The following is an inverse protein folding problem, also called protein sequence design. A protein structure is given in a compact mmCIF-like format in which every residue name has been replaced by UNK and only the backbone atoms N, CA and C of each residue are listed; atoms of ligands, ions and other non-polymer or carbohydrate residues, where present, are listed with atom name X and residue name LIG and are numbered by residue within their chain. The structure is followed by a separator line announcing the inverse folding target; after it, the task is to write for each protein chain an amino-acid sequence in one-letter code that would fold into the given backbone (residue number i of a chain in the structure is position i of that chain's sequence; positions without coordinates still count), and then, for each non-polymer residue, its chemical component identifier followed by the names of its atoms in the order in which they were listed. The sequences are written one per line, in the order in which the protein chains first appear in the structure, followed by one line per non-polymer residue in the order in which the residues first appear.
data_IF_409804632746
#
_entry.id   IF_409804632746
#
_cell.length_a   1.000
_cell.length_b   1.000
_cell.length_c   1.000
_cell.angle_alpha   90.00
_cell.angle_beta   90.00
_cell.angle_gamma   90.00
#
_symmetry.space_group_name_H-M   'P 1'
#
loop_
_entity.id
_entity.type
_entity.pdbx_description
1 polymer ?
#
# COMPACT_ATOMS: atom_id res chain seq x y z
N UNK A 1 -28.09 0.57 -14.60
CA UNK A 1 -28.44 1.94 -15.20
C UNK A 1 -27.72 3.22 -14.46
N UNK A 2 -27.91 4.54 -14.37
CA UNK A 2 -27.25 5.67 -13.78
C UNK A 2 -28.65 6.35 -13.03
N UNK A 3 -28.40 6.69 -12.01
CA UNK A 3 -29.50 7.45 -10.92
C UNK A 3 -28.47 8.84 -10.24
N UNK A 4 -29.17 10.22 -10.36
CA UNK A 4 -28.87 11.09 -9.41
C UNK A 4 -30.23 11.51 -7.93
N UNK A 5 -29.12 11.22 -7.02
CA UNK A 5 -30.18 11.55 -5.58
C UNK A 5 -29.85 13.03 -5.29
N UNK A 6 -31.21 13.39 -5.51
CA UNK A 6 -30.92 14.91 -4.49
C UNK A 6 -31.52 15.03 -3.59
N UNK A 7 -30.75 15.84 -2.66
CA UNK A 7 -31.09 16.27 -1.04
C UNK A 7 -31.30 17.73 -1.42
N UNK A 8 -32.53 18.36 -0.99
CA UNK A 8 -32.69 19.80 -0.93
C UNK A 8 -33.10 19.91 0.38
N UNK A 9 -32.53 21.07 1.21
CA UNK A 9 -32.62 21.82 2.32
C UNK A 9 -33.99 22.51 2.25
N UNK A 10 -35.16 21.89 2.90
CA UNK A 10 -36.15 22.67 2.85
C UNK A 10 -36.38 24.23 2.79
N UNK A 11 -35.82 24.44 4.02
CA UNK A 11 -35.70 25.97 4.64
C UNK A 11 -34.32 26.48 3.16
N UNK A 12 -33.66 26.13 2.81
CA UNK A 12 -32.70 26.57 1.77
C UNK A 12 -32.69 26.10 0.55
N UNK A 13 -33.45 26.00 -0.94
CA UNK A 13 -33.77 25.33 -1.45
C UNK A 13 -32.73 25.37 -2.63
N UNK A 14 -31.86 26.62 -2.52
CA UNK A 14 -30.85 27.22 -3.21
C UNK A 14 -29.45 25.64 -2.60
N UNK A 15 -29.42 25.51 -1.57
CA UNK A 15 -28.67 24.76 -1.08
C UNK A 15 -29.10 23.08 -1.01
N UNK A 16 -28.32 22.64 -1.95
CA UNK A 16 -28.86 20.73 -2.37
C UNK A 16 -27.27 20.23 -2.47
N UNK A 17 -27.33 18.66 -1.98
CA UNK A 17 -26.89 17.95 -2.18
C UNK A 17 -26.95 16.54 -3.18
N UNK A 18 -26.04 16.30 -4.18
CA UNK A 18 -26.15 15.22 -5.32
C UNK A 18 -25.56 14.55 -4.75
N UNK A 19 -26.06 13.28 -5.29
CA UNK A 19 -24.65 12.05 -5.05
C UNK A 19 -25.22 11.02 -6.39
N UNK A 20 -24.32 11.24 -7.53
CA UNK A 20 -24.71 10.13 -8.38
C UNK A 20 -24.42 8.27 -8.29
N UNK A 21 -24.95 7.50 -8.59
CA UNK A 21 -24.84 6.35 -8.14
C UNK A 21 -25.44 5.22 -9.32
N UNK A 22 -25.03 3.73 -9.10
CA UNK A 22 -25.39 3.00 -10.45
C UNK A 22 -25.70 1.98 -10.08
N UNK A 23 -26.34 0.98 -10.59
CA UNK A 23 -26.91 -0.46 -10.16
C UNK A 23 -27.52 -1.05 -11.59
N UNK A 24 -27.08 -2.30 -11.38
CA UNK A 24 -27.67 -3.30 -12.04
C UNK A 24 -29.40 -2.98 -12.05
N UNK A 25 -30.03 -3.19 -10.72
CA UNK A 25 -31.23 -3.01 -10.46
C UNK A 25 -31.22 -1.69 -9.78
N UNK A 26 -31.88 -0.67 -10.34
CA UNK A 26 -31.80 0.47 -10.05
C UNK A 26 -32.71 0.60 -8.94
N UNK A 27 -34.21 0.30 -9.18
CA UNK A 27 -35.22 -0.11 -8.13
C UNK A 27 -34.84 -0.55 -7.02
N UNK A 28 -34.28 -2.04 -6.86
CA UNK A 28 -33.93 -2.61 -5.72
C UNK A 28 -32.95 -1.90 -4.50
N UNK A 29 -32.17 -1.13 -6.16
CA UNK A 29 -30.47 -0.03 -5.28
C UNK A 29 -31.18 1.51 -4.27
N UNK A 30 -32.42 1.54 -4.70
CA UNK A 30 -33.26 2.45 -4.29
C UNK A 30 -33.66 2.24 -2.86
N UNK A 31 -34.43 1.10 -3.08
CA UNK A 31 -35.30 0.84 -1.72
C UNK A 31 -34.34 0.25 -0.93
N UNK A 32 -33.17 -0.15 -0.93
CA UNK A 32 -32.04 -0.29 -0.36
C UNK A 32 -31.58 1.40 0.53
N UNK A 33 -31.48 2.40 -0.37
CA UNK A 33 -30.73 3.32 -0.05
C UNK A 33 -32.41 3.95 1.30
N UNK A 34 -33.14 3.54 1.01
CA UNK A 34 -34.30 4.42 1.71
C UNK A 34 -34.68 3.40 3.12
N UNK A 35 -34.23 2.41 2.88
CA UNK A 35 -34.05 1.32 3.93
C UNK A 35 -32.79 2.04 5.43
N UNK A 36 -33.41 2.47 6.47
CA UNK A 36 -32.60 3.08 7.63
C UNK A 36 -31.51 1.94 8.18
N UNK A 37 -32.29 0.83 8.21
CA UNK A 37 -31.45 -0.73 8.59
C UNK A 37 -29.92 -0.85 7.81
N UNK A 38 -30.49 -0.74 6.32
CA UNK A 38 -29.43 -0.96 5.21
C UNK A 38 -28.49 0.44 5.80
N UNK A 39 -28.80 1.53 5.66
CA UNK A 39 -27.93 2.58 5.68
C UNK A 39 -26.72 2.75 7.21
N UNK A 40 -27.73 2.18 7.94
CA UNK A 40 -27.29 2.13 9.47
C UNK A 40 -25.78 1.67 9.26
N UNK A 41 -26.17 -0.13 8.82
CA UNK A 41 -25.04 -0.69 8.18
C UNK A 41 -23.59 -0.49 7.35
N UNK A 42 -24.01 0.60 6.39
CA UNK A 42 -23.25 0.91 5.13
C UNK A 42 -23.08 2.36 5.29
N UNK A 43 -22.50 3.11 6.35
CA UNK A 43 -22.14 4.48 6.78
C UNK A 43 -21.18 5.21 5.34
N UNK A 44 -21.78 6.43 5.16
CA UNK A 44 -21.22 7.08 4.09
C UNK A 44 -21.70 8.43 4.34
N UNK A 45 -21.18 9.29 3.72
CA UNK A 45 -20.99 10.64 3.59
C UNK A 45 -22.57 10.86 2.96
N UNK A 46 -23.11 10.27 1.90
CA UNK A 46 -24.42 10.06 1.47
C UNK A 46 -25.21 10.02 2.56
N UNK A 47 -25.21 9.30 3.48
CA UNK A 47 -26.17 8.59 4.25
C UNK A 47 -26.00 9.75 5.59
N UNK A 48 -24.98 9.94 5.57
CA UNK A 48 -24.54 10.88 6.90
C UNK A 48 -25.47 12.09 6.76
N UNK A 49 -25.30 12.44 5.81
CA UNK A 49 -26.32 13.76 5.14
C UNK A 49 -27.47 13.64 5.33
N UNK A 50 -28.33 12.80 4.46
CA UNK A 50 -29.46 12.16 4.59
C UNK A 50 -29.90 11.72 5.95
N UNK A 51 -29.28 10.68 6.93
CA UNK A 51 -30.04 10.65 8.13
C UNK A 51 -29.80 11.87 9.18
N UNK A 52 -28.98 13.43 9.02
CA UNK A 52 -28.92 14.16 9.80
C UNK A 52 -30.19 14.91 9.94
N UNK A 53 -30.83 14.63 8.55
CA UNK A 53 -32.54 15.33 8.53
C UNK A 53 -33.43 14.50 9.08
N UNK A 54 -32.82 13.51 9.94
CA UNK A 54 -34.04 12.32 10.27
C UNK A 54 -34.26 12.92 11.88
N UNK A 55 -32.85 13.44 12.47
CA UNK A 55 -32.80 13.88 14.07
C UNK A 55 -33.92 14.88 14.31
N UNK A 56 -34.50 14.69 15.16
CA UNK A 56 -35.28 15.74 15.85
C UNK A 56 -34.51 17.05 16.51
N UNK A 57 -33.14 17.03 16.88
CA UNK A 57 -32.75 17.89 17.13
C UNK A 57 -32.47 18.77 16.20
N UNK A 58 -32.39 18.16 14.96
CA UNK A 58 -31.93 19.18 13.64
C UNK A 58 -32.95 19.65 12.97
N UNK A 59 -34.19 20.35 13.70
CA UNK A 59 -35.31 20.99 12.77
C UNK A 59 -35.03 21.69 11.88
N UNK A 60 -33.76 22.48 12.32
CA UNK A 60 -32.79 23.64 10.88
C UNK A 60 -32.77 22.29 9.89
N UNK A 61 -32.79 21.46 9.38
CA UNK A 61 -32.18 20.58 8.46
C UNK A 61 -33.39 19.71 8.22
N UNK A 62 -34.62 19.83 7.82
CA UNK A 62 -35.58 19.02 7.42
C UNK A 62 -35.23 19.24 5.68
N UNK A 63 -35.07 18.01 5.71
CA UNK A 63 -34.86 17.83 3.64
C UNK A 63 -35.63 16.65 2.85
N UNK A 64 -35.92 17.39 1.81
CA UNK A 64 -36.38 16.53 0.77
C UNK A 64 -35.70 16.08 -0.45
N UNK A 65 -36.09 14.76 -0.21
CA UNK A 65 -35.15 13.93 -1.31
C UNK A 65 -36.46 13.19 -2.85
N UNK A 66 -34.87 13.26 -3.47
CA UNK A 66 -35.28 12.93 -5.39
C UNK A 66 -34.62 12.02 -6.19
N UNK A 67 -34.72 10.58 -6.14
CA UNK A 67 -34.27 9.63 -7.16
C UNK A 67 -34.71 10.36 -8.64
N UNK A 68 -33.39 10.59 -9.49
CA UNK A 68 -33.91 10.88 -10.79
C UNK A 68 -32.83 9.53 -11.82
N UNK A 69 -33.74 9.26 -12.75
CA UNK A 69 -33.00 7.95 -13.91
C UNK A 69 -32.14 8.75 -14.91
N UNK A 70 -30.48 8.86 -14.64
CA UNK A 70 -29.96 9.66 -15.49
C UNK A 70 -30.20 8.68 -17.09
N UNK A 71 -30.30 7.28 -16.84
CA UNK A 71 -29.99 6.21 -17.81
C UNK A 71 -30.38 5.08 -17.21
N UNK A 72 -31.21 4.30 -18.21
CA UNK A 72 -31.93 2.88 -17.92
C UNK A 72 -31.49 2.06 -19.16
N UNK A 73 -30.86 0.66 -18.72
CA UNK A 73 -30.32 -0.01 -20.32
C UNK A 73 -31.08 -1.24 -19.65
N UNK A 74 -32.31 -1.69 -20.67
CA UNK A 74 -32.74 -2.48 -21.19
C UNK A 74 -32.20 -3.93 -20.74
N UNK A 75 -30.87 -3.89 -21.16
CA UNK A 75 -29.76 -5.41 -21.33
C UNK A 75 -29.40 -5.50 -19.99
N UNK A 76 -28.29 -6.32 -19.21
CA UNK A 76 -27.26 -6.23 -18.71
C UNK A 76 -26.25 -5.77 -19.15
N UNK A 77 -25.84 -4.16 -18.36
CA UNK A 77 -24.59 -3.35 -18.95
C UNK A 77 -23.45 -4.12 -18.01
N UNK A 78 -22.25 -4.12 -18.53
CA UNK A 78 -21.17 -4.52 -18.02
C UNK A 78 -20.40 -3.83 -16.45
N UNK A 79 -20.36 -3.93 -15.72
CA UNK A 79 -19.62 -2.97 -14.66
C UNK A 79 -18.71 -2.07 -15.28
N UNK A 80 -17.50 -2.62 -16.02
CA UNK A 80 -16.77 -1.27 -16.44
C UNK A 80 -17.73 0.08 -17.36
N UNK A 81 -18.55 -0.28 -17.64
CA UNK A 81 -19.27 0.87 -18.56
C UNK A 81 -20.04 1.60 -17.65
N UNK A 82 -20.79 0.71 -16.85
CA UNK A 82 -21.74 1.24 -15.22
C UNK A 82 -20.70 2.50 -14.46
N UNK A 83 -19.44 1.56 -14.32
CA UNK A 83 -18.64 2.89 -13.72
C UNK A 83 -17.93 3.81 -14.08
N UNK A 84 -17.48 4.04 -15.96
CA UNK A 84 -17.42 4.78 -16.96
C UNK A 84 -18.14 5.95 -16.70
N UNK A 85 -20.03 5.44 -16.98
CA UNK A 85 -21.01 6.47 -16.81
C UNK A 85 -21.28 6.92 -15.74
N UNK A 86 -20.78 6.33 -14.59
CA UNK A 86 -21.70 7.17 -13.14
C UNK A 86 -20.13 7.94 -12.46
N UNK A 87 -19.06 7.69 -13.25
CA UNK A 87 -17.69 9.01 -13.37
C UNK A 87 -18.27 9.53 -14.26
N UNK A 88 -18.56 9.50 -15.47
CA UNK A 88 -18.95 10.75 -16.53
C UNK A 88 -19.85 11.35 -16.18
N UNK A 89 -21.22 10.85 -15.44
CA UNK A 89 -22.21 12.28 -15.09
C UNK A 89 -21.40 12.46 -13.38
N UNK A 90 -20.95 12.09 -12.26
CA UNK A 90 -20.51 12.70 -11.67
C UNK A 90 -19.77 13.60 -12.07
N UNK A 91 -18.95 14.11 -13.04
CA UNK A 91 -18.01 14.99 -13.69
C UNK A 91 -19.02 15.92 -14.34
N UNK A 92 -19.97 15.87 -14.91
CA UNK A 92 -20.98 16.80 -15.76
C UNK A 92 -21.92 16.98 -14.58
N UNK A 93 -22.23 16.80 -13.32
CA UNK A 93 -23.22 16.97 -12.38
C UNK A 93 -22.02 17.79 -10.89
N UNK A 94 -20.51 17.52 -11.48
CA UNK A 94 -19.98 18.42 -10.35
C UNK A 94 -20.02 17.33 -8.79
N UNK A 95 -20.14 16.24 -8.84
CA UNK A 95 -20.53 15.62 -7.33
C UNK A 95 -19.62 15.15 -7.00
N UNK A 96 -18.53 15.07 -7.45
CA UNK A 96 -17.22 14.20 -6.53
C UNK A 96 -16.25 15.68 -6.27
N UNK A 97 -15.48 14.94 -5.31
CA UNK A 97 -14.03 16.11 -4.14
C UNK A 97 -13.31 16.90 -4.85
N UNK A 98 -13.27 17.85 -4.66
CA UNK A 98 -12.24 18.97 -5.43
C UNK A 98 -10.77 18.67 -6.27
N UNK A 99 -10.15 17.79 -5.45
CA UNK A 99 -9.01 17.52 -5.98
C UNK A 99 -9.39 16.26 -7.00
N UNK A 100 -10.67 15.27 -7.07
CA UNK A 100 -10.81 14.59 -8.14
C UNK A 100 -11.30 15.25 -9.60
N UNK A 101 -12.47 16.92 -9.07
CA UNK A 101 -12.98 17.17 -10.54
C UNK A 101 -11.64 17.99 -11.16
N UNK A 102 -10.52 18.73 -10.08
CA UNK A 102 -9.03 19.29 -11.26
C UNK A 102 -8.42 18.40 -11.09
N UNK A 103 -8.34 17.11 -11.31
CA UNK A 103 -7.98 15.92 -12.15
C UNK A 103 -7.97 15.75 -13.22
N UNK A 104 -9.66 15.92 -13.61
CA UNK A 104 -10.22 15.09 -14.60
C UNK A 104 -11.16 16.14 -15.40
N UNK A 105 -11.42 17.52 -15.17
CA UNK A 105 -12.21 18.27 -15.79
C UNK A 105 -10.84 18.82 -16.53
N UNK A 106 -11.05 19.70 -17.82
CA UNK A 106 -10.40 20.21 -18.64
C UNK A 106 -9.99 21.10 -17.91
N UNK A 107 -8.39 21.68 -18.10
CA UNK A 107 -8.25 23.12 -17.75
C UNK A 107 -8.74 24.29 -18.29
N UNK A 108 -8.92 25.08 -16.60
CA UNK A 108 -9.99 26.14 -17.19
C UNK A 108 -11.62 26.11 -17.03
N UNK A 109 -11.89 24.92 -16.57
CA UNK A 109 -13.47 24.21 -16.79
C UNK A 109 -13.66 24.82 -15.78
N UNK A 110 -14.56 25.29 -15.32
CA UNK A 110 -15.42 26.01 -13.93
C UNK A 110 -15.91 25.02 -13.28
N UNK A 111 -15.56 24.92 -11.85
CA UNK A 111 -15.92 23.62 -11.05
C UNK A 111 -16.99 24.46 -9.49
N UNK A 112 -17.49 25.56 -9.77
CA UNK A 112 -18.37 26.15 -8.87
C UNK A 112 -18.72 25.46 -7.46
N UNK A 113 -19.45 23.96 -7.64
CA UNK A 113 -19.69 23.01 -6.47
C UNK A 113 -18.84 22.08 -6.05
N UNK A 114 -17.90 22.02 -6.48
CA UNK A 114 -16.26 21.20 -6.32
C UNK A 114 -16.65 20.90 -4.69
N UNK A 115 -16.96 19.32 -4.55
CA UNK A 115 -16.70 19.12 -3.25
C UNK A 115 -17.71 19.47 -1.83
N UNK A 116 -18.91 20.22 -2.59
CA UNK A 116 -20.17 20.52 -1.88
C UNK A 116 -20.95 19.48 -2.11
N UNK A 117 -20.69 18.09 -3.06
CA UNK A 117 -21.50 16.91 -2.93
C UNK A 117 -20.65 15.48 -2.37
N UNK A 118 -21.68 14.66 -2.49
CA UNK A 118 -22.03 12.97 -1.88
C UNK A 118 -20.65 12.56 -2.53
N UNK A 119 -20.01 12.35 -3.61
CA UNK A 119 -19.51 11.35 -4.05
C UNK A 119 -18.04 11.69 -3.58
N UNK A 120 -17.62 10.51 -2.38
CA UNK A 120 -16.29 11.27 -2.13
C UNK A 120 -15.11 10.12 -3.12
N UNK A 121 -15.72 9.02 -3.80
CA UNK A 121 -14.93 7.89 -4.06
C UNK A 121 -15.09 8.05 -5.78
N UNK A 122 -13.63 8.18 -6.48
CA UNK A 122 -13.93 7.69 -7.77
C UNK A 122 -14.97 6.39 -8.42
N UNK A 123 -15.59 6.41 -9.27
CA UNK A 123 -16.76 5.11 -9.54
C UNK A 123 -15.94 4.33 -10.59
N UNK A 124 -14.42 5.08 -11.12
CA UNK A 124 -13.74 3.96 -12.02
C UNK A 124 -13.26 3.42 -11.25
N UNK A 125 -13.04 3.38 -10.19
CA UNK A 125 -12.18 2.54 -9.19
C UNK A 125 -12.71 1.56 -8.49
N UNK A 126 -14.47 2.04 -8.54
CA UNK A 126 -15.16 0.61 -8.43
C UNK A 126 -15.01 -0.77 -9.05
N UNK A 127 -15.07 -2.05 -8.36
CA UNK A 127 -15.76 -3.44 -8.77
C UNK A 127 -15.23 -3.72 -10.39
N UNK A 128 -13.31 -3.39 -10.64
CA UNK A 128 -13.02 -4.26 -11.56
C UNK A 128 -12.28 -5.61 -11.01
N UNK A 129 -12.86 -6.39 -10.94
CA UNK A 129 -11.72 -7.89 -10.59
C UNK A 129 -10.45 -7.69 -10.93
N UNK A 130 -9.73 -7.22 -9.15
CA UNK A 130 -8.74 -6.66 -9.28
C UNK A 130 -8.19 -6.11 -8.14
N UNK A 131 -7.20 -5.65 -7.87
CA UNK A 131 -6.87 -4.99 -6.26
C UNK A 131 -7.52 -3.75 -6.91
N UNK A 132 -8.08 -3.04 -6.14
CA UNK A 132 -8.70 -2.03 -6.23
C UNK A 132 -7.65 -1.00 -5.90
N UNK A 133 -7.61 -0.25 -7.21
CA UNK A 133 -6.70 1.12 -7.03
C UNK A 133 -6.67 2.17 -5.58
N UNK A 134 -5.67 2.16 -5.00
CA UNK A 134 -6.05 3.34 -4.37
C UNK A 134 -5.98 4.78 -4.75
N UNK A 135 -6.75 4.93 -4.39
CA UNK A 135 -7.36 6.38 -4.91
C UNK A 135 -6.63 7.18 -3.71
N UNK A 136 -5.95 8.00 -4.77
CA UNK A 136 -5.30 8.87 -4.36
C UNK A 136 -5.30 10.19 -4.14
N UNK A 137 -6.35 10.59 -5.14
CA UNK A 137 -7.55 11.82 -4.85
C UNK A 137 -8.64 11.62 -3.97
N UNK A 138 -8.69 10.58 -3.13
CA UNK A 138 -9.80 10.06 -2.29
C UNK A 138 -9.63 11.33 -1.38
N UNK A 139 -10.16 11.84 -0.43
CA UNK A 139 -10.05 12.74 0.61
C UNK A 139 -10.03 14.56 1.04
N UNK A 140 -10.19 15.06 -0.06
CA UNK A 140 -10.99 16.32 0.31
C UNK A 140 -11.20 16.87 0.95
N UNK A 141 -11.99 15.97 2.11
CA UNK A 141 -13.53 16.45 3.07
C UNK A 141 -13.29 17.22 4.10
N UNK A 142 -11.82 17.28 4.40
CA UNK A 142 -11.39 17.80 5.34
C UNK A 142 -10.94 19.68 4.54
N UNK A 143 -11.30 19.81 3.54
CA UNK A 143 -10.89 21.23 3.16
C UNK A 143 -12.24 21.74 2.57
N UNK A 144 -13.35 20.67 2.77
CA UNK A 144 -15.07 20.90 1.96
C UNK A 144 -15.38 22.32 3.24
N UNK A 145 -15.63 23.66 2.20
CA UNK A 145 -16.32 24.40 2.91
C UNK A 145 -17.73 24.32 3.24
N UNK A 146 -18.21 22.91 2.96
CA UNK A 146 -19.33 22.90 3.77
C UNK A 146 -19.44 22.17 5.23
N UNK A 147 -20.29 23.05 6.00
CA UNK A 147 -20.25 22.82 7.44
C UNK A 147 -20.97 21.38 8.31
N UNK A 148 -21.58 20.77 7.19
CA UNK A 148 -22.10 19.37 7.49
C UNK A 148 -20.99 18.07 6.86
N UNK A 149 -20.17 18.76 5.61
CA UNK A 149 -19.32 17.69 5.12
C UNK A 149 -18.03 17.54 6.22
N UNK A 150 -17.97 19.13 6.74
CA UNK A 150 -16.91 19.55 7.82
C UNK A 150 -17.02 18.73 9.15
N UNK A 151 -18.43 18.56 9.64
CA UNK A 151 -18.77 17.87 10.99
C UNK A 151 -19.12 16.24 10.69
N UNK A 152 -18.84 16.03 9.83
CA UNK A 152 -18.93 14.15 9.25
C UNK A 152 -17.45 13.71 9.01
N UNK A 153 -16.74 14.87 8.65
CA UNK A 153 -14.76 14.58 8.59
C UNK A 153 -14.64 14.98 10.19
N UNK A 154 -14.88 15.31 10.85
CA UNK A 154 -14.64 15.87 12.55
C UNK A 154 -15.19 14.26 13.07
N UNK A 155 -16.13 13.87 12.83
CA UNK A 155 -17.10 12.88 13.61
C UNK A 155 -15.80 11.32 13.23
N UNK A 156 -15.83 11.73 11.94
CA UNK A 156 -14.95 10.18 10.96
C UNK A 156 -13.52 9.85 12.16
N UNK A 157 -12.46 11.53 12.12
CA UNK A 157 -11.01 11.80 12.95
C UNK A 157 -11.80 11.72 14.37
N UNK A 158 -12.88 11.83 15.12
CA UNK A 158 -12.85 11.85 16.44
C UNK A 158 -12.78 10.48 16.49
N UNK A 159 -13.90 9.34 16.19
CA UNK A 159 -14.11 7.88 16.32
C UNK A 159 -12.72 7.18 16.01
N UNK A 160 -11.90 7.86 14.67
CA UNK A 160 -10.54 7.02 14.36
C UNK A 160 -9.83 7.16 16.13
N UNK A 161 -9.56 8.66 16.42
CA UNK A 161 -8.75 8.92 17.55
C UNK A 161 -8.85 8.39 19.12
N UNK A 162 -10.58 8.11 19.01
CA UNK A 162 -11.03 7.46 20.11
C UNK A 162 -10.69 5.69 20.05
N UNK A 163 -10.88 5.38 18.56
CA UNK A 163 -10.07 4.23 18.75
C UNK A 163 -8.42 3.85 18.83
N UNK A 164 -7.64 4.89 18.39
CA UNK A 164 -6.25 4.65 18.50
C UNK A 164 -6.00 4.94 19.86
N UNK A 165 -6.51 5.67 20.39
CA UNK A 165 -6.20 5.99 22.17
C UNK A 165 -7.14 5.84 23.04
N UNK A 166 -8.32 4.65 22.75
CA UNK A 166 -9.12 4.11 23.50
C UNK A 166 -8.36 3.89 25.16
N UNK A 167 -9.40 4.08 26.23
CA UNK A 167 -8.36 3.73 27.35
C UNK A 167 -8.98 1.93 27.29
N UNK A 168 -9.45 1.06 27.13
CA UNK A 168 -9.81 0.00 26.39
C UNK A 168 -8.76 -0.70 25.59
N UNK A 169 -7.29 -1.80 26.46
CA UNK A 169 -6.37 -2.04 25.45
C UNK A 169 -6.97 -3.31 24.33
N UNK A 170 -7.94 -3.96 23.92
CA UNK A 170 -8.43 -4.87 23.37
C UNK A 170 -8.44 -3.63 21.91
N UNK A 171 -9.54 -2.51 22.08
CA UNK A 171 -9.98 -1.49 20.68
C UNK A 171 -8.73 -0.90 20.71
N UNK A 172 -7.08 -0.61 21.27
CA UNK A 172 -6.03 -0.27 20.77
C UNK A 172 -5.27 -1.19 20.40
N UNK A 173 -5.28 -2.72 20.38
CA UNK A 173 -4.72 -3.51 20.10
C UNK A 173 -5.64 -4.22 18.09
N UNK A 174 -6.49 -3.78 18.51
CA UNK A 174 -7.13 -3.99 17.60
C UNK A 174 -7.17 -2.71 16.45
N UNK A 175 -6.99 -1.50 16.94
CA UNK A 175 -6.41 -0.33 15.72
C UNK A 175 -5.03 -0.85 15.45
N UNK A 176 -3.90 -1.25 15.97
CA UNK A 176 -2.41 -1.12 16.26
C UNK A 176 -2.43 -2.32 14.61
N UNK A 177 -3.15 -3.69 15.13
CA UNK A 177 -3.09 -4.85 13.79
C UNK A 177 -3.93 -4.63 12.78
N UNK A 178 -5.03 -4.03 12.72
CA UNK A 178 -5.44 -3.39 11.38
C UNK A 178 -4.25 -2.19 10.58
N UNK A 179 -3.94 -1.67 11.37
CA UNK A 179 -2.83 -0.59 11.08
C UNK A 179 -1.28 -0.93 10.49
N UNK A 180 -1.16 -2.15 11.03
CA UNK A 180 0.30 -3.37 11.06
C UNK A 180 0.26 -3.75 9.71
N UNK A 181 -1.32 -4.14 9.01
CA UNK A 181 -1.65 -5.54 8.41
C UNK A 181 -1.81 -4.39 6.58
N UNK A 182 -2.72 -2.93 7.13
CA UNK A 182 -2.80 -2.38 6.01
C UNK A 182 -1.40 -1.59 5.59
N UNK A 183 -0.45 -1.32 6.52
CA UNK A 183 0.92 -0.94 5.86
C UNK A 183 1.77 -1.86 5.65
N UNK A 184 1.69 -3.27 5.95
CA UNK A 184 2.08 -4.51 4.92
C UNK A 184 2.02 -4.80 3.49
N UNK A 185 0.28 -5.00 3.66
CA UNK A 185 -0.45 -4.50 2.04
C UNK A 185 -0.11 -3.72 1.72
N UNK A 186 0.01 -2.22 2.30
CA UNK A 186 0.10 -1.44 0.95
C UNK A 186 2.21 -1.73 0.98
N UNK A 187 2.72 -1.63 1.65
CA UNK A 187 4.67 -2.31 1.19
C UNK A 187 4.72 -3.44 0.63
N UNK A 188 3.43 -4.25 0.31
CA UNK A 188 3.46 -5.46 -0.61
C UNK A 188 3.14 -5.13 -1.70
N UNK A 189 2.12 -4.42 -2.02
CA UNK A 189 1.33 -3.66 -3.04
C UNK A 189 2.40 -2.82 -4.09
N UNK A 190 3.30 -2.04 -3.24
CA UNK A 190 4.35 -1.15 -3.78
C UNK A 190 4.81 -1.60 -4.37
N UNK A 191 5.36 -3.09 -3.46
CA UNK A 191 6.89 -3.81 -4.17
C UNK A 191 6.44 -4.43 -5.45
N UNK A 192 5.30 -4.99 -5.06
CA UNK A 192 5.06 -5.87 -6.60
C UNK A 192 5.10 -4.57 -7.79
N UNK A 193 4.43 -3.85 -7.55
CA UNK A 193 4.09 -2.51 -8.80
C UNK A 193 5.80 -1.93 -9.29
N UNK A 194 6.64 -1.80 -8.14
CA UNK A 194 7.77 -1.40 -8.54
C UNK A 194 8.78 -2.89 -9.34
N UNK A 195 8.62 -3.76 -8.57
CA UNK A 195 9.24 -4.56 -9.43
C UNK A 195 8.59 -4.91 -10.95
N UNK A 196 7.41 -4.98 -10.95
CA UNK A 196 7.09 -5.11 -12.32
C UNK A 196 7.29 -3.66 -13.22
N UNK A 197 7.78 -2.84 -12.53
CA UNK A 197 8.32 -1.21 -13.24
C UNK A 197 9.35 -1.72 -13.90
N UNK A 198 10.31 -2.08 -12.66
CA UNK A 198 11.68 -2.57 -12.80
C UNK A 198 12.06 -3.27 -13.74
N UNK A 199 11.22 -4.63 -14.38
CA UNK A 199 11.57 -5.46 -15.67
C UNK A 199 11.33 -4.33 -16.47
N UNK A 200 10.49 -3.97 -16.53
CA UNK A 200 9.55 -3.00 -17.76
C UNK A 200 10.67 -1.87 -18.39
N UNK A 201 11.52 -1.86 -17.32
CA UNK A 201 12.44 -0.39 -17.67
C UNK A 201 11.68 0.79 -16.60
N UNK A 202 12.45 1.27 -16.08
CA UNK A 202 12.06 2.65 -15.25
C UNK A 202 12.31 4.06 -15.25
N UNK A 203 12.25 5.18 -15.82
CA UNK A 203 12.92 6.39 -15.21
C UNK A 203 12.92 6.27 -13.61
N UNK A 204 14.43 6.67 -13.66
CA UNK A 204 14.71 6.94 -11.96
C UNK A 204 15.35 8.62 -11.88
N UNK A 205 15.66 8.89 -10.88
CA UNK A 205 16.61 10.40 -10.98
C UNK A 205 17.37 9.51 -10.74
N UNK A 206 18.94 10.45 -10.86
CA UNK A 206 19.94 9.74 -10.30
C UNK A 206 20.06 11.04 -9.39
N UNK A 207 21.07 10.18 -7.96
CA UNK A 207 20.98 11.53 -6.86
C UNK A 207 22.46 11.15 -6.47
N UNK A 208 22.77 12.41 -6.16
CA UNK A 208 24.44 11.82 -5.29
C UNK A 208 23.94 12.33 -3.86
N UNK A 209 25.20 11.07 -3.55
CA UNK A 209 25.47 10.88 -2.12
C UNK A 209 26.81 11.06 -1.68
N UNK A 210 26.74 11.58 -0.10
CA UNK A 210 28.04 12.17 0.01
C UNK A 210 28.52 10.60 1.02
N UNK A 211 30.16 10.06 0.64
CA UNK A 211 30.40 8.82 1.57
C UNK A 211 31.13 9.14 2.72
N UNK A 212 31.83 8.37 3.36
CA UNK A 212 32.56 8.82 4.76
C UNK A 212 33.70 9.38 4.28
N UNK A 213 34.15 9.28 3.56
CA UNK A 213 35.82 10.38 2.85
C UNK A 213 35.36 11.37 2.29
N UNK A 214 34.27 12.27 2.23
CA UNK A 214 33.68 13.58 1.19
C UNK A 214 33.40 12.60 -0.33
N UNK A 215 34.13 11.81 -0.97
CA UNK A 215 33.33 11.51 -2.23
C UNK A 215 32.10 11.68 -2.09
N UNK A 216 31.87 12.22 -3.27
CA UNK A 216 30.40 11.92 -3.86
C UNK A 216 29.97 10.86 -5.20
N UNK A 217 28.99 9.92 -4.40
CA UNK A 217 28.35 8.97 -5.29
C UNK A 217 27.73 9.37 -6.04
N UNK A 218 27.01 8.81 -7.25
CA UNK A 218 25.76 8.98 -7.88
C UNK A 218 25.18 7.51 -7.93
N UNK A 219 23.92 7.47 -7.67
CA UNK A 219 23.18 6.21 -7.27
C UNK A 219 22.04 6.63 -7.64
N UNK A 220 21.27 5.47 -8.51
CA UNK A 220 19.76 5.17 -8.95
C UNK A 220 19.55 4.39 -7.67
N UNK A 221 17.78 4.65 -7.76
CA UNK A 221 16.90 3.66 -6.34
C UNK A 221 15.79 3.13 -7.29
N UNK A 222 15.89 1.63 -6.97
CA UNK A 222 14.51 0.73 -7.22
C UNK A 222 13.98 0.28 -6.08
N UNK A 223 13.16 0.56 -5.66
CA UNK A 223 12.25 0.37 -4.34
C UNK A 223 13.24 1.04 -3.21
N UNK A 224 14.00 -0.21 -3.14
CA UNK A 224 14.58 0.34 -1.60
C UNK A 224 16.32 -0.25 -1.68
N UNK A 225 16.43 -0.88 -3.11
CA UNK A 225 17.93 -0.98 -3.55
C UNK A 225 18.77 -0.03 -4.55
N UNK A 226 19.88 0.65 -3.48
CA UNK A 226 20.70 1.43 -4.25
C UNK A 226 21.82 0.87 -4.96
N UNK A 227 21.88 1.51 -6.50
CA UNK A 227 22.71 0.91 -7.13
C UNK A 227 23.53 2.35 -7.48
N UNK A 228 25.42 2.09 -7.46
CA UNK A 228 25.94 3.15 -7.82
C UNK A 228 26.35 3.31 -9.03
N UNK A 229 26.25 4.42 -9.47
CA UNK A 229 26.97 4.51 -11.29
C UNK A 229 28.44 5.30 -11.11
N UNK A 230 29.04 4.44 -11.65
CA UNK A 230 30.75 4.59 -12.01
C UNK A 230 30.32 5.97 -12.44
N UNK A 231 31.45 7.60 -12.26
CA UNK A 231 31.89 8.20 -12.84
C UNK A 231 32.54 8.10 -13.80
N UNK A 232 33.41 6.51 -14.28
CA UNK A 232 34.29 6.36 -15.28
C UNK A 232 32.98 6.58 -16.48
N UNK A 233 32.52 5.85 -16.77
CA UNK A 233 31.27 5.31 -17.29
C UNK A 233 30.37 6.61 -17.43
N UNK A 234 29.51 6.73 -15.83
CA UNK A 234 28.29 7.56 -16.40
C UNK A 234 28.83 8.62 -15.64
N UNK A 235 28.57 9.80 -16.96
CA UNK A 235 28.01 11.50 -15.85
C UNK A 235 26.98 11.75 -16.14
N UNK A 236 26.33 12.07 -14.96
CA UNK A 236 25.20 12.47 -14.70
C UNK A 236 25.09 13.50 -14.01
N UNK A 237 24.23 14.63 -13.76
CA UNK A 237 24.15 15.28 -12.98
C UNK A 237 22.95 14.95 -12.00
N UNK A 238 23.02 15.59 -10.87
CA UNK A 238 21.76 15.33 -9.53
C UNK A 238 20.72 15.71 -10.35
N UNK A 239 19.56 14.66 -10.05
CA UNK A 239 18.11 15.56 -10.81
C UNK A 239 18.03 14.92 -11.93
N UNK A 240 19.39 14.42 -12.99
CA UNK A 240 18.84 13.72 -14.31
C UNK A 240 18.21 12.27 -14.14
N UNK A 241 17.00 12.13 -15.20
CA UNK A 241 16.59 11.14 -15.36
C UNK A 241 17.33 10.23 -16.03
N UNK A 242 17.35 8.82 -15.69
CA UNK A 242 18.03 7.87 -16.85
C UNK A 242 16.92 6.78 -16.46
N UNK A 243 16.77 5.80 -17.66
CA UNK A 243 16.06 4.54 -17.53
C UNK A 243 17.13 3.23 -16.73
N UNK A 244 16.42 2.72 -16.06
CA UNK A 244 16.70 1.49 -15.58
C UNK A 244 15.87 0.42 -15.54
N UNK A 245 16.59 -0.99 -16.13
CA UNK A 245 15.94 -2.23 -16.17
C UNK A 245 16.44 -3.41 -15.22
N UNK A 246 16.12 -3.99 -15.16
CA UNK A 246 15.94 -5.33 -14.66
C UNK A 246 15.79 -6.46 -15.36
N UNK A 247 17.18 -7.52 -15.91
CA UNK A 247 17.02 -8.42 -16.60
C UNK A 247 16.94 -9.99 -15.52
N UNK A 248 16.41 -10.53 -15.82
CA UNK A 248 16.08 -12.21 -15.27
C UNK A 248 16.08 -13.21 -16.43
N UNK A 249 17.16 -13.44 -16.31
CA UNK A 249 17.26 -15.00 -17.14
C UNK A 249 17.06 -16.23 -16.33
N UNK A 250 16.52 -17.48 -17.18
CA UNK A 250 16.86 -18.84 -16.35
C UNK A 250 18.10 -19.47 -15.78
N UNK A 251 19.15 -19.12 -16.55
CA UNK A 251 20.22 -19.79 -15.98
C UNK A 251 21.68 -18.42 -15.72
N UNK A 252 22.73 -18.33 -15.31
CA UNK A 252 23.59 -17.45 -15.28
C UNK A 252 23.23 -16.20 -16.53
N UNK A 253 22.88 -15.17 -16.03
CA UNK A 253 22.99 -14.02 -16.51
C UNK A 253 23.98 -13.62 -17.27
N UNK A 254 24.58 -13.07 -18.69
CA UNK A 254 25.94 -12.70 -19.26
C UNK A 254 26.51 -11.71 -18.49
N UNK A 255 25.78 -10.47 -18.47
CA UNK A 255 25.70 -9.29 -17.52
C UNK A 255 25.62 -9.41 -15.92
N UNK A 256 25.72 -10.71 -15.70
CA UNK A 256 25.12 -11.00 -13.88
C UNK A 256 25.95 -9.28 -13.37
N UNK A 257 25.22 -8.87 -12.33
CA UNK A 257 25.39 -7.52 -11.42
C UNK A 257 26.03 -8.39 -10.63
N UNK A 258 25.81 -9.55 -9.52
CA UNK A 258 26.69 -9.85 -8.37
C UNK A 258 27.76 -10.42 -8.45
N UNK A 259 28.80 -10.39 -9.61
CA UNK A 259 29.86 -10.99 -10.18
C UNK A 259 30.04 -12.22 -9.50
N UNK A 260 30.17 -12.22 -7.87
CA UNK A 260 30.55 -13.22 -6.96
C UNK A 260 29.59 -14.19 -6.79
N UNK A 261 28.45 -14.15 -7.14
CA UNK A 261 27.64 -15.15 -7.26
C UNK A 261 27.90 -16.24 -7.92
N UNK A 262 27.56 -17.49 -7.14
CA UNK A 262 27.23 -18.87 -7.68
C UNK A 262 26.29 -19.12 -9.10
N UNK A 263 27.14 -20.17 -9.51
CA UNK A 263 25.03 -20.80 -10.42
C UNK A 263 24.03 -20.74 -10.33
N UNK A 264 24.06 -21.20 -8.99
CA UNK A 264 23.06 -21.71 -8.22
C UNK A 264 22.28 -20.53 -7.36
N UNK A 265 23.16 -19.17 -7.10
CA UNK A 265 22.62 -18.08 -6.15
C UNK A 265 21.49 -17.15 -7.36
N UNK A 266 20.23 -17.23 -7.17
CA UNK A 266 19.53 -15.87 -7.73
C UNK A 266 20.38 -15.07 -8.14
N UNK A 267 20.43 -14.26 -7.43
CA UNK A 267 21.43 -13.04 -8.24
C UNK A 267 22.38 -13.48 -9.42
N UNK A 268 22.53 -14.77 -9.55
CA UNK A 268 23.30 -14.89 -10.56
C UNK A 268 22.21 -14.60 -11.80
N UNK A 269 21.55 -14.41 -12.08
CA UNK A 269 20.46 -14.53 -12.76
C UNK A 269 19.74 -13.03 -13.36
N UNK A 270 20.50 -12.38 -12.53
CA UNK A 270 19.94 -11.09 -12.95
C UNK A 270 21.19 -10.12 -13.35
N UNK A 271 20.65 -8.96 -13.98
CA UNK A 271 21.24 -8.25 -14.75
C UNK A 271 21.01 -7.12 -14.76
N UNK A 272 21.47 -5.61 -14.56
CA UNK A 272 20.80 -4.68 -14.18
C UNK A 272 21.57 -3.49 -15.28
N UNK A 273 20.43 -2.83 -16.22
CA UNK A 273 20.95 -2.20 -17.56
C UNK A 273 20.16 -0.60 -17.30
N UNK A 274 21.04 -0.16 -17.20
CA UNK A 274 20.81 1.33 -17.40
C UNK A 274 21.16 2.52 -18.66
N UNK A 275 20.03 3.33 -19.23
CA UNK A 275 20.12 3.92 -20.08
C UNK A 275 20.18 5.48 -19.87
N UNK A 276 20.79 6.62 -20.75
CA UNK A 276 20.56 7.70 -20.19
C UNK A 276 21.68 8.59 -21.53
N UNK A 277 21.18 10.02 -20.81
CA UNK A 277 22.04 10.76 -21.96
C UNK A 277 23.31 11.51 -20.37
N UNK A 278 24.57 11.50 -21.10
CA UNK A 278 26.00 12.09 -20.13
C UNK A 278 25.79 13.44 -20.68
N UNK A 279 25.85 14.17 -19.48
CA UNK A 279 25.45 15.63 -18.86
C UNK A 279 26.43 16.65 -19.92
N UNK A 280 27.62 15.75 -19.73
CA UNK A 280 28.97 16.35 -20.01
C UNK A 280 28.76 16.53 -21.41
N UNK A 281 28.59 15.45 -22.10
CA UNK A 281 28.93 15.65 -23.49
C UNK A 281 27.33 15.03 -24.76
N UNK A 282 26.26 15.46 -23.78
CA UNK A 282 24.82 15.36 -24.55
C UNK A 282 24.57 13.58 -25.13
N UNK A 283 26.16 12.64 -25.24
CA UNK A 283 25.59 11.55 -25.95
C UNK A 283 25.03 10.63 -25.19
N UNK A 284 24.13 9.61 -25.83
CA UNK A 284 23.26 8.68 -24.98
C UNK A 284 24.62 7.54 -24.77
N UNK A 285 24.19 6.98 -23.64
CA UNK A 285 24.94 5.68 -22.90
C UNK A 285 23.97 4.34 -22.77
N UNK A 286 24.24 3.13 -22.41
CA UNK A 286 23.67 1.99 -22.47
C UNK A 286 24.82 1.36 -21.86
N UNK A 287 24.42 0.86 -20.12
CA UNK A 287 25.68 -0.02 -19.49
C UNK A 287 25.16 -0.63 -18.71
N UNK A 288 25.87 -1.74 -18.32
CA UNK A 288 25.10 -2.86 -17.65
C UNK A 288 25.91 -2.46 -16.68
N UNK A 289 25.68 -2.52 -14.83
CA UNK A 289 26.47 -2.37 -13.84
C UNK A 289 26.66 -3.59 -13.70
N UNK A 290 27.80 -3.51 -12.77
CA UNK A 290 28.26 -4.77 -11.73
C UNK A 290 28.90 -4.44 -10.60
N UNK A 291 29.05 -5.56 -9.62
CA UNK A 291 29.47 -5.42 -7.98
C UNK A 291 30.29 -6.66 -8.07
N UNK A 292 31.49 -6.34 -7.52
CA UNK A 292 32.11 -7.40 -6.67
C UNK A 292 32.31 -7.26 -5.23
N UNK A 293 31.88 -6.34 -5.04
CA UNK A 293 30.95 -6.13 -3.68
C UNK A 293 30.37 -7.48 -2.96
N UNK A 294 31.10 -7.73 -1.77
CA UNK A 294 30.73 -8.85 -0.82
C UNK A 294 29.35 -8.71 -0.34
N UNK A 295 28.36 -8.01 -0.04
CA UNK A 295 27.25 -8.17 0.34
C UNK A 295 25.91 -8.24 -0.78
N UNK A 296 26.39 -7.96 -1.69
CA UNK A 296 26.22 -7.56 -3.57
C UNK A 296 24.99 -9.15 -3.70
N UNK A 297 25.79 -10.40 -3.60
CA UNK A 297 25.24 -11.76 -3.41
C UNK A 297 23.59 -11.52 -2.55
N UNK A 298 23.82 -11.05 -1.42
CA UNK A 298 22.62 -11.35 -0.87
C UNK A 298 21.76 -10.69 -1.34
N UNK A 299 21.61 -8.92 -1.81
CA UNK A 299 20.96 -8.09 -1.85
C UNK A 299 20.45 -8.09 -2.90
N UNK A 300 21.13 -8.82 -4.00
CA UNK A 300 20.92 -9.72 -5.02
C UNK A 300 19.64 -10.53 -5.11
N UNK A 301 19.99 -11.40 -4.03
CA UNK A 301 18.78 -12.40 -3.95
C UNK A 301 17.91 -11.69 -3.81
N UNK A 302 17.86 -10.91 -2.71
CA UNK A 302 16.42 -10.40 -2.14
C UNK A 302 15.81 -9.52 -3.33
N UNK A 303 16.54 -9.07 -4.11
CA UNK A 303 15.82 -8.30 -5.29
C UNK A 303 15.34 -9.39 -6.41
N UNK A 304 15.91 -10.39 -6.56
CA UNK A 304 15.74 -11.63 -7.71
C UNK A 304 14.32 -11.93 -6.61
N UNK A 305 13.99 -12.18 -5.45
CA UNK A 305 12.45 -12.40 -4.96
C UNK A 305 11.34 -11.66 -4.85
N UNK A 306 12.00 -10.32 -5.00
CA UNK A 306 10.69 -8.92 -5.54
C UNK A 306 10.66 -8.62 -6.54
N UNK A 307 11.46 -9.24 -7.33
CA UNK A 307 11.29 -8.73 -8.70
C UNK A 307 9.92 -10.41 -9.44
N UNK A 308 9.94 -11.91 -8.92
CA UNK A 308 9.33 -12.72 -8.53
C UNK A 308 8.17 -12.71 -8.10
N UNK A 309 7.79 -11.56 -7.11
CA UNK A 309 6.66 -11.51 -6.14
C UNK A 309 6.83 -12.37 -4.71
N UNK A 310 8.16 -13.17 -4.81
CA UNK A 310 7.99 -13.55 -3.44
C UNK A 310 8.21 -12.80 -1.99
N UNK A 311 7.90 -13.82 -0.85
CA UNK A 311 7.57 -12.23 0.04
C UNK A 311 9.40 -12.46 0.85
N UNK A 312 9.81 -11.04 0.88
CA UNK A 312 11.25 -10.91 1.23
C UNK A 312 11.63 -10.97 2.48
N UNK A 313 10.83 -10.78 3.40
CA UNK A 313 10.41 -10.82 4.52
C UNK A 313 10.53 -11.92 5.40
N UNK A 314 10.41 -13.20 4.42
CA UNK A 314 10.21 -14.52 5.14
C UNK A 314 11.10 -14.95 4.12
N UNK A 315 12.25 -15.20 4.38
CA UNK A 315 12.95 -15.76 3.02
C UNK A 315 13.56 -17.40 3.80
N UNK A 316 12.86 -18.06 4.64
CA UNK A 316 13.06 -19.24 4.76
C UNK A 316 12.66 -20.15 3.65
N UNK A 317 13.69 -21.58 3.46
CA UNK A 317 13.92 -22.20 2.59
C UNK A 317 14.78 -21.47 1.19
N UNK A 318 15.12 -20.37 1.76
CA UNK A 318 15.75 -19.59 -0.10
C UNK A 318 17.68 -19.18 0.60
N UNK A 319 18.17 -19.37 -0.38
CA UNK A 319 19.50 -19.06 -0.33
C UNK A 319 20.02 -17.71 -0.55
N UNK A 320 20.17 -17.75 0.66
CA UNK A 320 20.77 -16.17 0.64
C UNK A 320 22.49 -15.54 1.28
N UNK A 321 23.37 -15.13 0.80
CA UNK A 321 24.56 -15.34 0.62
C UNK A 321 25.39 -13.82 1.43
N UNK A 322 26.07 -14.02 2.26
CA UNK A 322 26.71 -13.05 2.72
C UNK A 322 27.73 -13.12 3.96
N UNK A 323 29.11 -13.68 4.45
CA UNK A 323 29.59 -13.04 5.72
C UNK A 323 31.01 -13.06 4.91
N UNK A 324 31.53 -12.65 5.16
CA UNK A 324 33.84 -12.95 4.66
C UNK A 324 34.80 -13.05 6.38
N UNK A 325 34.80 -14.20 6.26
CA UNK A 325 36.11 -14.25 7.36
C UNK A 325 37.06 -13.63 7.66
N UNK A 326 38.42 -13.27 8.49
CA UNK A 326 39.29 -12.85 8.64
C UNK A 326 40.38 -14.22 9.27
N UNK A 327 42.25 -13.53 9.72
CA UNK A 327 42.81 -14.08 8.99
C UNK A 327 43.96 -15.28 10.07
N UNK A 328 43.31 -15.26 11.58
CA UNK A 328 44.50 -16.14 12.48
C UNK A 328 43.80 -16.82 13.50
N UNK A 329 43.14 -17.65 13.49
CA UNK A 329 41.97 -18.23 14.61
C UNK A 329 40.72 -17.30 14.17
N UNK A 330 39.73 -18.21 13.69
CA UNK A 330 39.38 -17.12 12.63
C UNK A 330 37.76 -17.57 12.25
N UNK A 331 36.67 -16.97 13.59
CA UNK A 331 35.21 -17.23 12.84
C UNK A 331 35.10 -15.36 13.55
N UNK A 332 34.09 -14.86 12.36
CA UNK A 332 32.67 -15.45 12.05
C UNK A 332 32.16 -14.60 10.75
N UNK A 333 32.11 -15.71 9.92
CA UNK A 333 31.47 -15.29 8.72
C UNK A 333 30.20 -16.46 7.92
N UNK A 334 28.98 -16.44 7.79
CA UNK A 334 27.59 -17.20 7.68
C UNK A 334 26.75 -16.40 7.21
N UNK A 335 26.11 -16.48 5.89
CA UNK A 335 24.74 -16.81 5.53
C UNK A 335 24.72 -17.33 4.46
N UNK A 336 23.79 -18.84 4.47
CA UNK A 336 23.00 -19.11 3.26
C UNK A 336 21.92 -19.97 3.70
N UNK A 337 21.69 -20.23 4.89
CA UNK A 337 20.94 -20.84 5.81
C UNK A 337 21.54 -21.62 7.81
N UNK A 338 23.24 -21.84 7.12
CA UNK A 338 23.74 -22.45 8.11
C UNK A 338 24.84 -21.84 9.16
N UNK A 339 23.59 -21.05 10.07
CA UNK A 339 23.23 -21.58 11.32
C UNK A 339 22.25 -23.04 11.61
N UNK A 340 21.37 -23.22 10.96
CA UNK A 340 20.49 -23.62 11.43
C UNK A 340 20.75 -25.49 11.21
N UNK A 341 21.29 -25.99 10.56
CA UNK A 341 21.88 -27.07 10.12
C UNK A 341 22.49 -27.55 10.80
N UNK A 342 23.92 -26.88 11.57
CA UNK A 342 25.03 -26.71 12.41
C UNK A 342 24.75 -27.43 13.70
N UNK A 343 23.64 -27.04 14.04
CA UNK A 343 23.11 -27.62 15.89
C UNK A 343 22.78 -28.49 15.99
N UNK A 344 22.33 -29.03 14.42
CA UNK A 344 21.30 -30.45 14.20
C UNK A 344 22.02 -31.72 14.46
N UNK A 345 22.99 -31.66 13.66
CA UNK A 345 24.57 -32.34 13.40
C UNK A 345 25.73 -32.37 14.53
N UNK A 346 25.84 -31.48 15.29
CA UNK A 346 27.03 -31.23 16.06
C UNK A 346 25.87 -32.34 17.89
N UNK A 347 25.03 -32.21 17.85
CA UNK A 347 24.34 -32.63 18.97
C UNK A 347 24.14 -33.94 19.38
N UNK A 348 24.36 -34.90 17.85
CA UNK A 348 23.85 -36.36 17.44
C UNK A 348 25.23 -37.01 17.85
N UNK A 349 26.45 -36.13 17.55
CA UNK A 349 27.93 -36.86 17.76
C UNK A 349 28.46 -36.53 18.87
N UNK A 350 28.20 -36.10 20.13
CA UNK A 350 28.87 -36.12 21.60
C UNK A 350 27.95 -36.88 22.60
N UNK A 351 28.34 -37.85 22.55
CA UNK A 351 28.51 -38.94 23.66
C UNK A 351 27.15 -38.88 24.37
N UNK A 352 26.69 -40.39 24.35
CA UNK A 352 26.98 -41.67 24.23
C UNK A 352 27.68 -42.21 25.05
N UNK A 353 27.46 -42.54 26.78
CA UNK A 353 28.34 -43.15 27.69
C UNK A 353 27.40 -43.48 28.83
N UNK A 354 26.59 -44.51 29.09
CA UNK A 354 26.60 -45.32 30.25
C UNK A 354 26.10 -45.11 31.45
N UNK A 355 24.96 -45.75 31.57
CA UNK A 355 24.58 -46.16 33.00
C UNK A 355 24.34 -45.97 34.40
N UNK A 356 23.09 -46.11 35.00
CA UNK A 356 22.60 -46.44 36.29
C UNK A 356 22.23 -45.81 37.12
N UNK A 357 20.96 -46.60 37.86
CA UNK A 357 20.32 -46.20 39.05
C UNK A 357 19.78 -44.98 39.90
N UNK A 358 19.01 -45.52 40.18
CA UNK A 358 18.17 -44.95 41.54
C UNK A 358 17.85 -43.26 42.18
N UNK A 359 16.72 -42.94 42.92
CA UNK A 359 15.70 -43.22 43.45
C UNK A 359 14.53 -42.18 43.98
N UNK A 360 13.54 -42.42 44.85
CA UNK A 360 12.55 -41.58 44.74
C UNK A 360 12.92 -40.46 45.91
N UNK A 361 12.07 -39.45 45.75
CA UNK A 361 11.03 -39.06 46.65
C UNK A 361 10.47 -37.77 46.50
N UNK A 362 8.99 -37.69 46.97
CA UNK A 362 8.32 -37.36 47.68
C UNK A 362 8.13 -35.87 48.12
N UNK A 363 6.43 -35.68 47.35
CA UNK A 363 5.49 -34.38 47.55
C UNK A 363 5.69 -34.34 49.37
N UNK A 364 5.29 -33.16 49.58
CA UNK A 364 3.89 -31.94 49.31
C UNK A 364 3.79 -30.71 49.35
N UNK A 365 2.75 -29.44 49.09
CA UNK A 365 1.78 -29.45 49.02
C UNK A 365 1.45 -28.57 49.71
N UNK A 366 -0.36 -27.79 49.14
CA UNK A 366 -0.98 -26.96 49.81
C UNK A 366 -0.95 -25.18 49.12
N UNK A 367 -2.11 -25.15 48.74
CA UNK A 367 -3.18 -24.49 48.69
C UNK A 367 -3.28 -23.17 49.44
N UNK A 368 -3.94 -21.75 49.05
CA UNK A 368 -4.71 -21.34 49.49
C UNK A 368 -5.55 -20.02 48.52
N UNK A 369 -6.53 -19.93 48.22
CA UNK A 369 -7.90 -19.08 48.00
C UNK A 369 -8.14 -18.26 48.92
N UNK A 370 -7.93 -16.73 48.23
CA UNK A 370 -8.56 -15.96 49.09
C UNK A 370 -9.67 -15.30 48.06
N UNK A 371 -10.71 -14.83 48.19
CA UNK A 371 -11.74 -13.76 47.57
C UNK A 371 -12.64 -12.96 48.18
N UNK A 372 -13.07 -11.63 48.14
CA UNK A 372 -13.88 -10.91 48.84
C UNK A 372 -13.83 -9.49 49.23
N UNK A 373 -14.06 -8.59 49.17
CA UNK A 373 -14.87 -7.55 49.67
C UNK A 373 -15.23 -6.22 48.29
N UNK A 374 -16.57 -5.71 48.18
CA UNK A 374 -17.42 -5.15 48.85
C UNK A 374 -16.65 -3.44 49.42
N UNK A 375 -17.22 -2.54 49.05
CA UNK A 375 -18.15 -1.28 48.89
C UNK A 375 -17.60 -0.12 48.09
N UNK A 376 -18.52 0.90 47.48
CA UNK A 376 -19.61 1.66 47.82
C UNK A 376 -20.03 2.30 46.18
#
# INVERSE_FOLDING_TARGET
GIYVHVIWLKHNPDHFYLYVGQSIELQNRIANHRNPAYREKHRSLHYYIWDLASQEQNKEYEVEENFVFLSVYKDEAHPLLLNLLEFWCSLMLQTLTRNALSAYLPKGALSPRAGMHLNVALPIYQSIQGDAVTDSLHGDLYNSMDPMVQQYYSNLRRKFFELKYSPNPMLRNYYKKAMQERQINASTTKRRYSAKRALQGIEVPVRFTKRRYGDTAQIVTISHFNFTLSRDIVHAENGDLVEVQCHLSDGVHEHCYARKSLAMDSAARLGIHVEGVNSKNGRTFAVWLHSDGDLAVFRMNTLVDMLEGLDIWNPSGRMRRWIPRSASGRKQATYTEDILQNMNTTMSDKDGGSSADSESQILPGDVDLDASTMES
#
